data_IF_304081349722
#
_entry.id   IF_304081349722
#
_cell.length_a   1.000
_cell.length_b   1.000
_cell.length_c   1.000
_cell.angle_alpha   90.00
_cell.angle_beta   90.00
_cell.angle_gamma   90.00
#
_symmetry.space_group_name_H-M   'P 1'
#
loop_
_entity.id
_entity.type
_entity.pdbx_description
1 polymer ?
#
# COMPACT_ATOMS: atom_id res chain seq x y z
N UNK A 1 -30.29 -12.63 6.47
CA UNK A 1 -28.82 -12.21 7.05
C UNK A 1 -27.97 -11.14 6.86
N UNK A 2 -27.32 -9.98 7.57
CA UNK A 2 -26.47 -9.38 7.38
C UNK A 2 -25.33 -9.73 6.29
N UNK A 3 -24.98 -8.95 5.16
CA UNK A 3 -23.60 -9.35 4.21
C UNK A 3 -21.92 -9.60 4.88
N UNK A 4 -21.96 -8.87 6.01
CA UNK A 4 -20.95 -9.01 7.35
C UNK A 4 -21.43 -9.78 8.26
N UNK A 5 -20.99 -10.92 8.58
CA UNK A 5 -21.33 -11.81 9.31
C UNK A 5 -20.95 -11.93 10.51
N UNK A 6 -21.42 -12.28 11.75
CA UNK A 6 -20.69 -12.58 12.90
C UNK A 6 -19.12 -13.20 12.98
N UNK A 7 -19.00 -14.30 11.91
CA UNK A 7 -17.79 -14.93 12.10
C UNK A 7 -17.03 -13.52 11.13
N UNK A 8 -17.24 -13.10 10.64
CA UNK A 8 -16.72 -12.15 10.13
C UNK A 8 -16.16 -10.91 11.22
N UNK A 9 -16.67 -10.52 11.33
CA UNK A 9 -16.70 -9.23 12.68
C UNK A 9 -15.50 -10.21 13.79
N UNK A 10 -15.37 -11.56 14.10
CA UNK A 10 -14.50 -12.05 14.83
C UNK A 10 -13.84 -11.82 14.45
N UNK A 11 -13.48 -12.54 13.32
CA UNK A 11 -12.03 -12.69 12.62
C UNK A 11 -11.36 -11.18 12.48
N UNK A 12 -12.26 -10.39 12.07
CA UNK A 12 -11.75 -8.60 11.63
C UNK A 12 -11.36 -8.12 13.43
N UNK A 13 -11.74 -8.36 14.47
CA UNK A 13 -11.38 -7.81 15.48
C UNK A 13 -10.07 -8.97 15.96
N UNK A 14 -9.77 -10.16 15.39
CA UNK A 14 -8.42 -10.60 15.62
C UNK A 14 -7.68 -10.78 14.96
N UNK A 15 -7.76 -9.53 13.77
CA UNK A 15 -7.03 -9.28 12.63
C UNK A 15 -6.18 -10.36 11.68
N UNK A 16 -7.27 -11.16 11.59
CA UNK A 16 -7.30 -12.43 10.82
C UNK A 16 -8.27 -12.92 10.16
N UNK A 17 -8.97 -11.60 9.23
CA UNK A 17 -9.96 -11.69 8.04
C UNK A 17 -9.37 -11.58 7.10
N UNK A 18 -8.62 -12.49 6.72
CA UNK A 18 -7.46 -12.04 5.32
C UNK A 18 -8.04 -11.84 4.03
N UNK A 19 -9.76 -12.19 3.90
CA UNK A 19 -10.55 -11.86 2.59
C UNK A 19 -11.30 -10.62 3.23
N UNK A 20 -10.76 -9.28 3.90
CA UNK A 20 -11.63 -8.49 4.52
C UNK A 20 -11.73 -7.37 3.12
N UNK A 21 -10.79 -7.25 2.20
CA UNK A 21 -11.48 -6.11 0.91
C UNK A 21 -12.78 -6.62 0.40
N UNK A 22 -13.14 -8.06 0.65
CA UNK A 22 -14.55 -8.98 -0.31
C UNK A 22 -15.65 -8.10 0.40
N UNK A 23 -15.44 -7.83 1.63
CA UNK A 23 -16.04 -7.51 2.46
C UNK A 23 -16.42 -5.92 3.32
N UNK A 24 -15.56 -5.79 3.41
CA UNK A 24 -15.55 -3.92 4.06
C UNK A 24 -15.98 -3.39 2.43
N UNK A 25 -16.18 -2.65 2.60
CA UNK A 25 -16.40 -1.60 0.87
C UNK A 25 -17.06 -1.50 0.84
N UNK A 26 -17.60 -1.55 -1.18
CA UNK A 26 -18.56 -1.44 -1.80
C UNK A 26 -18.20 -2.51 -2.72
N UNK A 27 -19.88 -3.63 -2.64
CA UNK A 27 -19.49 -4.66 -3.18
C UNK A 27 -20.82 -5.33 -3.67
N UNK A 28 -20.98 -5.33 -5.31
CA UNK A 28 -22.61 -5.96 -6.01
C UNK A 28 -22.60 -7.31 -5.47
N UNK A 29 -24.00 -7.38 -5.11
CA UNK A 29 -24.42 -8.66 -4.40
C UNK A 29 -26.04 -8.95 -4.99
N UNK A 30 -26.87 -9.79 -4.72
CA UNK A 30 -28.02 -9.79 -4.89
C UNK A 30 -28.57 -10.43 -4.32
N UNK A 31 -29.11 -9.69 -3.14
CA UNK A 31 -30.66 -10.20 -2.53
C UNK A 31 -31.78 -10.57 -2.50
N UNK A 32 -32.35 -11.88 -2.30
CA UNK A 32 -33.91 -11.97 -2.53
C UNK A 32 -33.73 -11.66 -4.37
N UNK A 33 -33.20 -12.02 -5.18
CA UNK A 33 -33.48 -11.85 -6.29
C UNK A 33 -33.12 -10.48 -7.03
N UNK A 34 -32.69 -10.00 -6.29
CA UNK A 34 -32.63 -7.92 -6.32
C UNK A 34 -30.94 -7.93 -6.23
N UNK A 35 -30.81 -7.40 -7.52
CA UNK A 35 -29.26 -6.54 -8.14
C UNK A 35 -29.19 -5.65 -6.84
N UNK A 36 -28.00 -5.01 -6.79
CA UNK A 36 -27.24 -4.14 -5.58
C UNK A 36 -26.15 -3.84 -5.70
N UNK A 37 -26.08 -2.77 -4.25
CA UNK A 37 -24.56 -2.96 -4.06
C UNK A 37 -24.47 -3.08 -2.47
N UNK A 38 -23.78 -3.85 -1.31
CA UNK A 38 -23.70 -3.84 -0.16
C UNK A 38 -22.44 -2.84 0.22
N UNK A 39 -22.97 -1.91 1.18
CA UNK A 39 -21.91 -1.18 1.36
C UNK A 39 -21.52 -1.21 2.97
N UNK A 40 -20.62 -1.65 3.35
CA UNK A 40 -19.89 -1.97 4.99
C UNK A 40 -18.60 -1.36 5.29
N UNK A 41 -18.77 -0.68 6.70
CA UNK A 41 -17.62 -0.05 6.78
C UNK A 41 -17.39 0.43 8.06
N UNK A 42 -16.52 0.48 8.93
CA UNK A 42 -15.54 0.09 10.15
C UNK A 42 -16.07 1.74 10.74
N UNK A 43 -16.50 1.99 11.72
CA UNK A 43 -16.70 3.49 12.12
C UNK A 43 -17.16 3.43 13.73
N UNK A 44 -16.45 2.80 14.34
CA UNK A 44 -16.69 2.46 16.13
C UNK A 44 -17.45 2.94 16.86
N UNK A 45 -16.89 4.53 16.87
CA UNK A 45 -17.49 5.76 17.37
C UNK A 45 -18.08 6.86 16.80
N UNK A 46 -18.54 6.56 15.68
CA UNK A 46 -19.71 7.03 15.08
C UNK A 46 -21.14 6.89 15.45
N UNK A 47 -21.85 7.93 15.57
CA UNK A 47 -22.92 8.51 15.82
C UNK A 47 -23.87 7.39 14.94
N UNK A 48 -23.89 8.26 13.97
CA UNK A 48 -24.50 8.08 12.54
C UNK A 48 -23.71 8.18 11.16
N UNK A 49 -24.14 6.78 10.77
CA UNK A 49 -23.78 6.78 9.40
C UNK A 49 -24.79 7.10 8.27
N UNK A 50 -24.06 8.04 7.42
CA UNK A 50 -24.99 7.83 5.82
C UNK A 50 -24.41 7.72 4.65
N UNK A 51 -25.02 7.05 3.44
CA UNK A 51 -24.17 6.93 2.39
C UNK A 51 -24.65 7.87 1.30
N UNK A 52 -23.94 8.95 1.60
CA UNK A 52 -24.66 9.66 0.09
C UNK A 52 -23.70 9.93 -1.18
N UNK A 53 -24.25 10.17 -1.96
CA UNK A 53 -23.48 9.98 -3.48
C UNK A 53 -24.50 10.24 -4.93
N UNK A 54 -24.09 10.22 -6.01
CA UNK A 54 -24.60 9.99 -7.37
C UNK A 54 -26.36 9.91 -7.33
N UNK A 55 -25.95 9.15 -6.88
CA UNK A 55 -27.56 8.27 -6.96
C UNK A 55 -28.81 8.70 -6.23
N UNK A 56 -28.65 9.30 -4.93
CA UNK A 56 -28.66 10.31 -4.33
C UNK A 56 -29.27 11.32 -3.97
N UNK A 57 -28.06 12.28 -5.32
CA UNK A 57 -28.07 13.66 -5.63
C UNK A 57 -26.99 14.06 -4.30
N UNK A 58 -26.69 13.15 -3.50
CA UNK A 58 -25.38 14.21 -2.18
C UNK A 58 -26.91 13.92 -1.17
N UNK A 59 -27.69 13.54 -1.21
CA UNK A 59 -28.41 14.13 0.10
C UNK A 59 -28.07 13.16 1.56
N UNK A 60 -27.66 14.34 2.31
CA UNK A 60 -27.44 14.13 3.61
C UNK A 60 -28.43 13.44 4.39
N UNK A 61 -29.36 13.36 4.36
CA UNK A 61 -30.21 12.36 5.18
C UNK A 61 -31.03 11.62 4.62
N UNK A 62 -30.21 10.83 3.43
CA UNK A 62 -31.14 9.63 2.57
C UNK A 62 -29.74 8.78 3.11
N UNK A 63 -30.25 7.46 2.89
CA UNK A 63 -29.70 5.86 3.00
C UNK A 63 -28.86 5.87 4.41
N UNK A 64 -29.50 6.40 5.32
CA UNK A 64 -28.79 5.98 6.78
C UNK A 64 -28.63 4.43 6.29
N UNK A 65 -27.22 4.29 7.44
CA UNK A 65 -26.29 2.38 7.34
C UNK A 65 -26.99 2.00 8.81
N UNK A 66 -27.17 0.87 8.65
CA UNK A 66 -27.48 0.23 9.97
C UNK A 66 -26.19 -0.34 11.27
N UNK A 67 -25.95 -0.38 11.98
CA UNK A 67 -25.40 -0.74 12.92
C UNK A 67 -25.22 -2.29 12.85
N UNK A 68 -24.16 -2.96 12.88
CA UNK A 68 -24.78 -4.44 13.03
C UNK A 68 -24.11 -4.47 14.03
N UNK A 69 -24.82 -6.03 14.94
CA UNK A 69 -24.91 -6.21 16.57
C UNK A 69 -23.14 -7.12 16.55
N UNK A 70 -22.54 -7.49 17.37
CA UNK A 70 -22.60 -6.67 18.60
C UNK A 70 -22.46 -5.19 18.02
N UNK A 71 -23.18 -4.20 18.68
CA UNK A 71 -22.76 -3.22 18.91
C UNK A 71 -20.89 -2.60 18.54
N UNK A 72 -20.29 -3.23 19.45
CA UNK A 72 -19.09 -2.85 20.54
C UNK A 72 -18.22 -2.85 19.13
N UNK A 73 -18.19 -3.86 18.03
CA UNK A 73 -17.62 -4.02 16.73
C UNK A 73 -17.67 -2.67 15.78
N UNK A 74 -18.55 -1.96 15.45
CA UNK A 74 -18.90 -0.54 15.56
C UNK A 74 -18.89 -0.40 13.59
N UNK A 75 -19.05 -1.68 12.99
CA UNK A 75 -19.46 -2.23 11.69
C UNK A 75 -21.25 -1.74 10.98
N UNK A 76 -20.97 -0.38 10.16
CA UNK A 76 -22.52 -0.13 9.55
C UNK A 76 -22.67 -0.97 8.19
N UNK A 77 -23.93 -1.23 7.89
CA UNK A 77 -24.29 -2.10 6.63
C UNK A 77 -25.28 -1.53 6.36
N UNK A 78 -25.51 -1.40 4.76
CA UNK A 78 -26.25 -0.55 4.21
C UNK A 78 -26.02 -1.88 2.15
N UNK A 79 -27.22 -2.03 2.33
CA UNK A 79 -27.52 -2.53 0.69
C UNK A 79 -28.83 -1.77 0.20
N UNK A 80 -28.12 -0.97 -0.96
CA UNK A 80 -28.89 -0.47 -1.91
C UNK A 80 -29.31 -1.43 -3.46
N UNK A 81 -30.25 -0.99 -3.38
CA UNK A 81 -30.72 -2.39 -5.17
C UNK A 81 -30.56 -1.09 -6.20
N UNK A 82 -30.20 -1.83 -7.56
CA UNK A 82 -30.05 -1.11 -9.08
C UNK A 82 -28.83 0.04 -8.78
N UNK A 83 -27.74 -0.02 -7.98
CA UNK A 83 -26.49 0.43 -8.43
C UNK A 83 -26.05 0.46 -9.19
N UNK A 84 -25.03 1.13 -10.00
CA UNK A 84 -24.14 0.69 -11.37
C UNK A 84 -22.60 0.88 -10.77
N UNK A 85 -22.39 0.31 -11.36
CA UNK A 85 -20.49 0.76 -11.63
C UNK A 85 -20.19 2.13 -12.06
N UNK A 86 -19.36 2.72 -11.34
CA UNK A 86 -19.07 3.94 -11.54
C UNK A 86 -19.77 4.83 -11.10
N UNK A 87 -20.85 4.95 -9.67
CA UNK A 87 -21.55 5.61 -9.20
C UNK A 87 -20.49 6.22 -8.15
N UNK A 88 -20.99 7.32 -7.85
CA UNK A 88 -19.56 7.87 -7.23
C UNK A 88 -20.61 8.23 -5.35
N UNK A 89 -20.34 7.55 -4.73
CA UNK A 89 -20.55 7.74 -3.03
C UNK A 89 -19.00 8.36 -2.37
N UNK A 90 -19.74 8.49 -0.84
CA UNK A 90 -18.82 8.71 0.68
C UNK A 90 -19.75 8.64 1.66
N UNK A 91 -18.93 7.99 2.82
CA UNK A 91 -19.32 7.90 3.97
C UNK A 91 -19.96 9.51 4.73
N UNK A 92 -21.18 10.01 4.95
CA UNK A 92 -21.04 11.06 5.88
C UNK A 92 -21.49 10.81 7.42
N UNK A 93 -20.34 10.93 8.18
CA UNK A 93 -19.98 10.12 9.19
C UNK A 93 -20.59 11.64 10.60
N UNK A 94 -21.85 11.16 10.81
CA UNK A 94 -22.08 12.19 12.07
C UNK A 94 -21.44 11.24 13.60
N UNK A 95 -20.78 12.54 14.22
CA UNK A 95 -19.55 12.28 15.30
C UNK A 95 -20.44 12.62 16.51
N UNK A 96 -20.42 11.64 18.27
CA UNK A 96 -21.34 12.56 19.05
C UNK A 96 -21.59 13.67 19.24
N UNK A 97 -20.32 14.39 18.96
CA UNK A 97 -20.21 16.13 19.32
C UNK A 97 -20.83 17.00 18.42
N UNK A 98 -21.84 15.90 17.41
CA UNK A 98 -22.33 16.45 16.51
C UNK A 98 -21.88 17.18 14.89
N UNK A 99 -20.42 16.92 14.90
CA UNK A 99 -20.05 17.16 13.29
C UNK A 99 -20.32 16.24 12.36
N UNK A 100 -19.95 16.63 11.27
CA UNK A 100 -20.45 15.84 9.75
C UNK A 100 -18.85 15.77 9.09
N UNK A 101 -18.40 14.49 9.00
CA UNK A 101 -17.32 14.32 8.51
C UNK A 101 -17.68 13.50 6.69
N UNK A 102 -16.82 14.03 6.42
CA UNK A 102 -16.94 13.64 4.78
C UNK A 102 -16.01 12.41 4.24
N UNK A 103 -16.01 11.23 4.33
CA UNK A 103 -15.10 10.55 3.88
C UNK A 103 -15.24 9.41 2.68
N UNK A 104 -14.07 9.78 1.86
CA UNK A 104 -14.09 8.77 1.23
C UNK A 104 -14.23 7.29 1.76
N UNK A 105 -14.36 5.87 1.08
CA UNK A 105 -14.39 4.42 1.71
C UNK A 105 -12.80 4.48 1.89
N UNK A 106 -12.40 3.57 2.98
CA UNK A 106 -11.18 3.10 3.36
C UNK A 106 -11.09 1.92 2.59
N UNK A 107 -12.05 0.97 2.14
CA UNK A 107 -12.04 0.12 1.25
C UNK A 107 -12.55 0.13 -0.12
N UNK A 108 -12.46 1.27 -1.16
CA UNK A 108 -12.99 1.63 -2.40
C UNK A 108 -11.68 0.55 -3.12
N UNK A 109 -12.57 -0.24 -4.01
CA UNK A 109 -11.75 -0.44 -5.13
C UNK A 109 -11.63 0.33 -6.15
N UNK A 110 -12.12 1.36 -6.33
CA UNK A 110 -11.75 2.87 -7.32
C UNK A 110 -12.34 3.91 -6.52
N UNK A 111 -11.42 5.19 -7.27
CA UNK A 111 -11.79 6.75 -6.67
C UNK A 111 -12.27 7.56 -7.83
N UNK A 112 -12.96 8.56 -7.84
CA UNK A 112 -12.36 9.74 -8.76
C UNK A 112 -11.28 9.96 -9.00
N UNK A 113 -11.19 10.91 -10.15
CA UNK A 113 -10.06 11.37 -10.67
C UNK A 113 -9.76 13.12 -9.72
N UNK A 114 -8.68 12.34 -9.15
CA UNK A 114 -7.99 14.06 -8.02
C UNK A 114 -8.06 14.97 -8.92
N UNK A 115 -8.55 16.41 -7.99
CA UNK A 115 -8.89 16.90 -7.12
C UNK A 115 -10.47 16.26 -6.39
N UNK A 116 -10.79 15.17 -7.48
CA UNK A 116 -11.83 14.31 -6.89
C UNK A 116 -11.71 13.30 -5.57
N UNK A 117 -12.75 13.12 -5.06
CA UNK A 117 -12.42 12.72 -3.80
C UNK A 117 -13.82 11.46 -3.24
N UNK A 118 -14.22 11.67 -3.87
CA UNK A 118 -15.39 10.07 -3.81
C UNK A 118 -14.72 9.10 -3.98
N UNK A 119 -15.00 7.79 -3.70
CA UNK A 119 -14.81 6.71 -3.94
C UNK A 119 -15.70 6.42 -4.87
N UNK A 120 -15.71 5.59 -6.16
CA UNK A 120 -16.37 4.87 -6.84
C UNK A 120 -16.81 3.29 -6.52
N UNK A 121 -18.06 2.99 -6.91
CA UNK A 121 -18.19 1.41 -7.31
C UNK A 121 -17.67 0.89 -8.92
N UNK A 122 -16.86 0.03 -7.80
CA UNK A 122 -16.26 -0.55 -9.05
C UNK A 122 -16.40 -2.32 -9.08
N UNK A 123 -16.07 -3.29 -10.15
CA UNK A 123 -16.56 -4.81 -10.04
C UNK A 123 -14.66 -5.13 -10.47
N UNK A 124 -14.34 -5.43 -9.63
CA UNK A 124 -13.01 -6.14 -9.29
C UNK A 124 -13.04 -7.81 -9.84
N UNK A 125 -13.91 -8.64 -9.46
CA UNK A 125 -14.77 -9.92 -9.20
C UNK A 125 -14.26 -10.43 -10.36
N UNK A 126 -14.45 -9.95 -11.63
CA UNK A 126 -15.28 -10.27 -13.05
C UNK A 126 -14.02 -10.65 -13.94
N UNK A 127 -12.41 -9.68 -13.90
CA UNK A 127 -11.88 -9.80 -14.65
C UNK A 127 -11.17 -11.20 -14.68
N UNK A 128 -10.93 -11.39 -16.17
CA UNK A 128 -10.03 -12.74 -16.76
C UNK A 128 -9.04 -13.24 -16.91
N UNK A 129 -8.68 -13.24 -15.75
CA UNK A 129 -6.49 -13.62 -15.65
C UNK A 129 -6.76 -14.87 -16.81
N UNK A 130 -5.25 -14.80 -17.38
CA UNK A 130 -5.02 -15.73 -18.35
C UNK A 130 -3.30 -16.02 -18.56
N UNK A 131 -2.95 -15.34 -17.20
CA UNK A 131 -1.62 -15.49 -16.49
C UNK A 131 -1.30 -16.65 -15.67
N UNK A 132 -2.02 -17.57 -15.50
CA UNK A 132 -1.86 -19.20 -14.59
C UNK A 132 -0.94 -20.06 -14.97
N UNK A 133 -0.24 -20.25 -15.77
CA UNK A 133 1.17 -20.67 -16.11
C UNK A 133 2.36 -19.76 -15.17
N UNK A 134 2.33 -18.17 -15.48
CA UNK A 134 2.94 -17.55 -14.45
C UNK A 134 2.89 -17.62 -12.96
N UNK A 135 1.40 -17.94 -12.58
CA UNK A 135 1.36 -18.32 -11.25
C UNK A 135 0.99 -19.42 -10.81
N UNK A 136 1.30 -20.38 -12.02
CA UNK A 136 1.49 -21.84 -11.39
C UNK A 136 3.34 -22.38 -11.12
N UNK A 137 4.38 -21.48 -12.09
CA UNK A 137 5.00 -21.41 -12.44
C UNK A 137 5.95 -20.86 -10.51
N UNK A 138 5.80 -19.57 -10.46
CA UNK A 138 6.04 -19.00 -9.16
C UNK A 138 5.83 -19.38 -7.73
N UNK A 139 4.12 -20.37 -7.87
CA UNK A 139 4.28 -21.35 -6.59
C UNK A 139 4.86 -22.66 -6.76
N UNK A 140 5.49 -22.52 -7.78
CA UNK A 140 6.82 -23.89 -8.20
C UNK A 140 8.45 -23.41 -7.39
N UNK A 141 8.33 -22.15 -7.33
CA UNK A 141 9.57 -21.46 -6.82
C UNK A 141 9.96 -21.85 -5.66
N UNK A 142 10.93 -23.02 -4.99
CA UNK A 142 11.63 -23.27 -4.07
C UNK A 142 12.84 -22.10 -3.67
N UNK A 143 13.07 -21.55 -4.70
CA UNK A 143 14.84 -20.52 -4.12
C UNK A 143 14.85 -19.67 -4.84
N UNK A 144 13.63 -18.37 -4.49
CA UNK A 144 13.41 -16.91 -5.07
C UNK A 144 14.90 -16.44 -5.45
N UNK A 145 16.51 -16.68 -4.31
CA UNK A 145 17.47 -16.36 -4.41
C UNK A 145 18.56 -17.07 -5.34
N UNK A 146 17.89 -17.91 -5.81
CA UNK A 146 18.82 -18.66 -7.50
C UNK A 146 18.01 -17.94 -8.40
N UNK A 147 17.16 -17.09 -8.22
CA UNK A 147 16.89 -16.55 -9.83
C UNK A 147 17.21 -15.41 -9.92
N UNK A 148 17.32 -14.57 -11.00
CA UNK A 148 17.77 -13.44 -11.63
C UNK A 148 16.73 -12.15 -11.59
N UNK A 149 17.23 -11.53 -10.78
CA UNK A 149 16.11 -10.34 -10.34
C UNK A 149 17.05 -9.04 -10.40
N UNK A 150 16.54 -8.35 -11.88
CA UNK A 150 16.77 -7.22 -12.13
C UNK A 150 15.69 -6.32 -12.41
N UNK A 151 15.68 -5.16 -11.28
CA UNK A 151 14.43 -4.33 -11.49
C UNK A 151 14.36 -3.13 -12.28
N UNK A 152 13.16 -2.95 -13.14
CA UNK A 152 13.28 -1.44 -13.65
C UNK A 152 12.03 -0.46 -12.81
N UNK A 153 12.53 -0.51 -12.46
CA UNK A 153 11.99 1.12 -11.13
C UNK A 153 11.24 1.72 -11.91
N UNK A 154 10.14 1.89 -11.53
CA UNK A 154 8.58 3.03 -12.99
C UNK A 154 7.92 3.49 -11.84
N UNK A 155 7.77 5.15 -12.09
CA UNK A 155 6.71 6.01 -11.09
C UNK A 155 5.76 6.73 -12.82
N UNK A 156 4.67 5.94 -12.94
CA UNK A 156 4.13 5.63 -14.27
C UNK A 156 3.37 7.14 -14.92
N UNK A 157 3.19 8.27 -14.11
CA UNK A 157 2.93 9.01 -14.67
C UNK A 157 3.74 10.30 -15.11
N UNK A 158 5.00 9.28 -15.06
CA UNK A 158 6.29 10.25 -15.42
C UNK A 158 7.43 9.43 -15.94
N UNK A 159 6.89 7.61 -16.61
CA UNK A 159 7.74 7.47 -17.14
C UNK A 159 7.58 8.22 -18.88
N UNK A 160 6.53 8.21 -19.34
CA UNK A 160 6.30 8.87 -20.66
C UNK A 160 4.60 9.46 -20.50
N UNK A 161 4.98 10.67 -21.16
CA UNK A 161 3.43 11.49 -21.91
C UNK A 161 3.04 11.25 -22.59
N UNK A 162 1.52 11.64 -23.23
CA UNK A 162 0.96 12.05 -24.47
C UNK A 162 1.48 13.28 -25.08
N UNK A 163 2.11 13.54 -25.98
CA UNK A 163 2.60 15.10 -26.41
C UNK A 163 1.19 15.68 -26.44
N UNK A 164 1.72 16.78 -26.57
CA UNK A 164 0.54 17.89 -26.77
C UNK A 164 -1.31 17.73 -26.48
N UNK A 165 -1.53 17.02 -25.29
CA UNK A 165 -3.08 16.85 -24.82
C UNK A 165 -2.88 17.78 -24.00
N UNK A 166 -4.90 18.71 -23.96
CA UNK A 166 -4.59 19.44 -23.08
C UNK A 166 -4.99 19.05 -21.63
N UNK A 167 -4.89 17.66 -21.53
CA UNK A 167 -5.17 17.31 -20.18
C UNK A 167 -3.51 16.76 -19.20
N UNK A 168 -3.23 16.37 -18.33
CA UNK A 168 -2.36 16.22 -17.88
C UNK A 168 -1.30 14.92 -18.80
N UNK A 169 -1.60 14.69 -19.53
CA UNK A 169 -1.12 13.92 -20.48
C UNK A 169 -0.64 12.22 -20.12
N UNK A 170 -0.88 11.74 -19.00
CA UNK A 170 -0.73 10.84 -18.74
C UNK A 170 -0.93 9.35 -19.38
N UNK A 171 -0.05 8.75 -19.35
CA UNK A 171 -0.47 7.33 -20.20
C UNK A 171 -1.41 6.44 -19.14
N UNK A 172 -2.20 5.68 -19.68
CA UNK A 172 -2.95 4.71 -19.41
C UNK A 172 -2.37 3.40 -18.89
N UNK A 173 -2.90 2.76 -18.22
CA UNK A 173 -2.62 1.06 -17.86
C UNK A 173 -2.19 0.53 -19.02
N UNK A 174 -3.28 0.38 -20.03
CA UNK A 174 -3.73 0.28 -21.01
C UNK A 174 -2.32 0.56 -22.35
N UNK A 175 -1.84 1.97 -21.94
CA UNK A 175 -0.29 2.16 -23.10
C UNK A 175 0.56 1.72 -22.30
N UNK A 176 0.99 1.99 -21.20
CA UNK A 176 2.18 1.29 -20.17
C UNK A 176 1.66 -0.27 -20.54
N UNK A 177 1.19 -0.99 -21.22
CA UNK A 177 1.17 -2.18 -21.92
C UNK A 177 1.95 -2.37 -23.16
N UNK A 178 1.22 -1.39 -24.11
CA UNK A 178 1.62 -1.15 -25.14
C UNK A 178 3.01 -0.94 -25.56
N UNK A 179 3.73 0.32 -24.43
CA UNK A 179 5.49 1.40 -24.67
C UNK A 179 6.27 0.58 -23.16
N UNK A 180 5.68 0.21 -22.01
CA UNK A 180 6.70 -0.11 -21.08
C UNK A 180 7.35 -1.67 -21.14
N UNK A 181 5.75 -2.35 -21.57
CA UNK A 181 6.63 -3.87 -21.03
C UNK A 181 7.31 -4.18 -22.42
N UNK A 182 7.40 -4.07 -23.90
CA UNK A 182 7.80 -3.98 -24.88
C UNK A 182 9.46 -3.24 -24.84
N UNK A 183 9.50 -2.23 -23.88
CA UNK A 183 10.72 -1.58 -23.87
C UNK A 183 11.69 -2.51 -22.67
N UNK A 184 10.74 -2.74 -21.60
CA UNK A 184 11.32 -3.47 -19.98
C UNK A 184 12.17 -4.99 -20.42
N UNK A 185 10.86 -5.63 -21.68
CA UNK A 185 11.42 -6.67 -22.24
C UNK A 185 12.72 -6.67 -23.08
N UNK A 186 12.33 -6.06 -23.82
CA UNK A 186 13.82 -5.47 -25.12
C UNK A 186 15.20 -4.94 -23.98
N UNK A 187 15.19 -4.28 -23.14
CA UNK A 187 15.98 -4.25 -22.25
C UNK A 187 16.55 -5.11 -21.33
N UNK A 188 15.47 -6.20 -20.91
CA UNK A 188 16.21 -7.47 -20.24
C UNK A 188 15.98 -7.66 -19.16
N UNK A 189 15.12 -6.50 -18.50
CA UNK A 189 14.68 -6.75 -17.33
C UNK A 189 13.75 -7.83 -16.77
N UNK A 190 13.97 -8.57 -15.62
CA UNK A 190 12.92 -9.60 -15.24
C UNK A 190 11.53 -8.92 -14.08
N UNK A 191 12.23 -7.79 -13.39
CA UNK A 191 10.74 -7.18 -12.66
C UNK A 191 10.61 -5.18 -13.17
N UNK A 192 9.83 -5.39 -13.01
CA UNK A 192 8.78 -3.93 -13.09
C UNK A 192 8.86 -4.08 -11.63
N UNK A 193 9.51 -2.37 -10.80
CA UNK A 193 8.88 -2.11 -9.60
C UNK A 193 8.03 -0.76 -9.99
N UNK A 194 7.14 -0.33 -9.18
CA UNK A 194 6.00 0.48 -9.40
C UNK A 194 5.71 1.29 -8.58
N UNK A 195 5.90 2.46 -8.41
CA UNK A 195 5.81 3.79 -7.71
C UNK A 195 3.93 4.34 -7.57
N UNK A 196 3.63 4.63 -6.63
CA UNK A 196 1.96 5.72 -6.82
C UNK A 196 1.24 4.85 -7.29
N UNK A 197 0.75 3.37 -6.92
CA UNK A 197 -0.52 2.78 -7.58
C UNK A 197 -1.39 2.86 -6.52
N UNK A 198 -1.58 2.58 -5.46
CA UNK A 198 -2.47 2.88 -4.37
C UNK A 198 -2.75 4.21 -4.72
N UNK A 199 -4.83 4.51 -4.41
CA UNK A 199 -4.86 5.70 -4.54
C UNK A 199 -4.44 6.91 -3.75
N UNK A 200 -3.78 8.48 -4.07
CA UNK A 200 -3.28 9.70 -3.63
C UNK A 200 -3.35 10.63 -4.23
N UNK A 201 -3.82 12.17 -3.63
CA UNK A 201 -4.40 13.11 -3.71
C UNK A 201 -3.03 13.76 -4.76
N UNK A 202 -2.19 13.92 -4.00
CA UNK A 202 -1.23 14.54 -4.86
C UNK A 202 0.34 14.06 -5.21
N UNK A 203 0.04 14.43 -6.68
CA UNK A 203 1.46 14.07 -7.44
C UNK A 203 2.56 13.89 -7.23
N UNK A 204 2.89 15.10 -6.24
CA UNK A 204 3.54 15.50 -6.12
C UNK A 204 4.40 14.83 -4.72
N UNK A 205 3.64 13.66 -4.04
CA UNK A 205 3.97 13.05 -3.37
C UNK A 205 4.83 11.38 -3.53
N UNK A 206 4.38 11.65 -5.35
CA UNK A 206 5.03 10.51 -6.17
C UNK A 206 4.47 8.98 -5.56
N UNK A 207 3.17 9.42 -4.66
CA UNK A 207 2.33 8.20 -4.53
C UNK A 207 2.66 7.58 -3.17
N UNK A 208 3.57 8.27 -2.27
CA UNK A 208 3.80 7.84 -1.05
C UNK A 208 3.25 8.42 0.35
N UNK A 209 2.26 9.59 0.16
CA UNK A 209 0.87 9.63 0.78
C UNK A 209 -0.68 9.38 0.41
N UNK A 210 -0.55 7.88 0.34
CA UNK A 210 -1.77 7.41 0.36
C UNK A 210 -3.11 7.79 0.70
N UNK A 211 -4.19 7.86 0.17
CA UNK A 211 -5.62 8.15 0.96
C UNK A 211 -6.63 6.78 0.46
N UNK A 212 -6.37 5.99 -0.74
CA UNK A 212 -7.14 4.79 -1.15
C UNK A 212 -6.43 3.71 -1.12
N UNK A 213 -6.12 2.81 -0.13
CA UNK A 213 -4.80 1.79 -0.17
C UNK A 213 -5.61 0.43 -0.85
N UNK A 214 -6.50 0.39 -0.97
CA UNK A 214 -7.70 -0.48 -1.84
C UNK A 214 -7.83 -0.57 -3.60
N UNK A 215 -7.51 0.49 -3.66
CA UNK A 215 -7.73 1.15 -5.25
C UNK A 215 -6.43 1.64 -6.10
N UNK A 216 -6.30 0.88 -6.84
CA UNK A 216 -5.69 1.66 -7.97
C UNK A 216 -5.86 2.96 -8.42
N UNK A 217 -4.61 3.87 -8.86
CA UNK A 217 -5.15 5.00 -8.61
C UNK A 217 -5.80 5.58 -9.97
N UNK A 218 -6.89 6.42 -9.65
CA UNK A 218 -7.57 6.86 -11.22
C UNK A 218 -7.07 7.34 -12.44
N UNK A 219 -5.84 8.31 -11.74
CA UNK A 219 -5.02 8.80 -13.02
C UNK A 219 -4.83 7.95 -14.26
N UNK A 220 -5.16 6.76 -14.02
CA UNK A 220 -4.18 5.72 -15.59
C UNK A 220 -5.26 4.52 -16.07
N UNK A 221 -6.45 4.90 -15.28
CA UNK A 221 -7.63 4.01 -15.68
C UNK A 221 -8.09 3.08 -14.56
N UNK A 222 -9.18 2.54 -14.89
CA UNK A 222 -9.32 1.94 -14.16
C UNK A 222 -9.30 0.27 -13.31
N UNK A 223 -9.61 -0.15 -12.28
CA UNK A 223 -9.28 -1.55 -11.78
C UNK A 223 -8.30 -2.47 -12.87
N UNK A 224 -9.75 -2.94 -13.99
CA UNK A 224 -9.27 -3.66 -14.66
C UNK A 224 -8.37 -3.50 -15.49
N UNK A 225 -7.96 -1.96 -16.36
CA UNK A 225 -7.27 -2.04 -17.01
C UNK A 225 -5.67 -1.75 -16.16
N UNK A 226 -5.59 -2.19 -14.61
CA UNK A 226 -4.72 -2.55 -14.08
C UNK A 226 -3.94 -3.85 -13.90
N UNK A 227 -5.39 -4.77 -13.70
CA UNK A 227 -5.72 -6.07 -13.67
C UNK A 227 -4.57 -6.50 -15.34
N UNK A 228 -5.41 -5.67 -16.17
CA UNK A 228 -4.75 -5.98 -17.37
C UNK A 228 -3.29 -6.16 -17.65
N UNK A 229 -3.03 -4.66 -17.29
CA UNK A 229 -1.31 -4.40 -17.34
C UNK A 229 -0.76 -5.44 -16.56
N UNK A 230 -0.92 -5.89 -15.28
CA UNK A 230 -0.46 -7.22 -14.42
C UNK A 230 -0.26 -8.23 -15.82
N UNK A 231 -1.72 -8.65 -16.02
CA UNK A 231 -1.62 -9.87 -16.34
C UNK A 231 -0.72 -10.03 -17.98
N UNK A 232 -0.71 -8.64 -18.68
CA UNK A 232 0.15 -8.60 -19.70
C UNK A 232 1.67 -8.61 -19.55
N UNK A 233 1.78 -8.47 -18.38
CA UNK A 233 3.63 -8.38 -17.73
C UNK A 233 4.14 -9.98 -17.13
N UNK A 234 3.01 -10.42 -16.64
CA UNK A 234 3.24 -11.95 -16.65
C UNK A 234 3.22 -13.18 -18.16
N UNK A 235 2.29 -12.25 -19.10
CA UNK A 235 2.37 -13.09 -20.42
C UNK A 235 3.82 -12.56 -20.58
N UNK A 236 4.32 -11.83 -20.70
CA UNK A 236 5.64 -11.51 -21.41
C UNK A 236 6.63 -11.56 -20.46
N UNK A 237 6.34 -12.59 -19.26
CA UNK A 237 7.52 -12.99 -18.05
C UNK A 237 8.04 -12.14 -17.26
N UNK A 238 7.07 -10.85 -17.20
CA UNK A 238 8.07 -9.64 -16.59
C UNK A 238 6.83 -9.78 -14.96
N UNK A 239 7.96 -10.04 -13.97
CA UNK A 239 7.12 -10.08 -12.67
C UNK A 239 7.06 -8.49 -12.40
N UNK A 240 5.68 -8.03 -11.14
CA UNK A 240 5.69 -6.96 -11.18
C UNK A 240 6.22 -6.71 -9.39
N UNK A 241 6.64 -6.01 -9.04
CA UNK A 241 6.54 -5.54 -7.64
C UNK A 241 5.71 -4.06 -7.36
N UNK A 242 5.17 -4.18 -6.16
CA UNK A 242 4.18 -2.76 -5.93
C UNK A 242 4.80 -1.91 -4.61
N UNK A 243 5.44 -0.95 -4.89
CA UNK A 243 5.53 0.02 -3.70
C UNK A 243 4.16 0.55 -2.89
N UNK A 244 4.22 -0.49 -1.22
CA UNK A 244 3.21 -0.50 -0.76
C UNK A 244 3.62 0.33 0.58
N UNK A 245 3.08 1.48 1.19
CA UNK A 245 3.02 2.45 1.92
C UNK A 245 2.06 1.88 3.55
N UNK A 246 2.34 1.21 4.29
CA UNK A 246 2.16 1.22 5.26
C UNK A 246 2.40 1.96 6.78
N UNK A 247 3.85 2.83 6.26
CA UNK A 247 4.44 3.82 7.46
C UNK A 247 3.69 4.37 7.79
N UNK A 248 2.72 5.38 7.01
CA UNK A 248 2.17 6.85 7.17
C UNK A 248 0.70 6.71 6.48
N UNK A 249 -0.22 7.78 6.67
CA UNK A 249 -1.15 8.40 5.78
C UNK A 249 -1.12 10.02 5.57
N UNK A 250 -1.70 10.49 5.11
CA UNK A 250 -1.92 11.94 5.24
C UNK A 250 -3.17 12.71 5.95
N UNK A 251 -2.77 13.95 6.31
CA UNK A 251 -4.22 14.47 6.67
C UNK A 251 -5.18 15.10 6.05
N UNK A 252 -5.07 14.25 4.92
CA UNK A 252 -6.13 15.41 4.27
C UNK A 252 -7.70 14.50 4.59
N UNK A 253 -8.47 15.28 5.09
CA UNK A 253 -9.91 14.97 5.43
C UNK A 253 -10.92 14.09 4.60
N UNK A 254 -10.85 13.85 3.56
CA UNK A 254 -11.43 13.22 2.92
C UNK A 254 -10.94 11.58 3.48
N UNK A 255 -9.92 11.23 3.66
CA UNK A 255 -8.84 10.05 4.20
C UNK A 255 -9.14 9.84 5.49
N UNK A 256 -7.86 8.99 5.50
CA UNK A 256 -8.01 8.08 7.60
C UNK A 256 -8.30 8.67 8.74
N UNK A 257 -7.90 10.45 8.68
CA UNK A 257 -7.27 11.02 9.71
C UNK A 257 -8.65 11.39 10.42
N UNK A 258 -8.61 11.23 11.73
CA UNK A 258 -9.36 11.01 13.05
C UNK A 258 -10.86 10.37 11.97
N UNK A 259 -10.92 9.63 11.42
CA UNK A 259 -12.01 8.88 10.67
C UNK A 259 -13.36 9.04 11.07
N UNK A 260 -13.95 8.70 12.25
CA UNK A 260 -15.22 8.58 12.96
C UNK A 260 -14.85 9.26 13.79
N UNK A 261 -14.28 10.70 13.97
CA UNK A 261 -14.91 11.92 15.03
C UNK A 261 -13.38 11.70 16.41
N UNK A 262 -12.56 10.37 15.82
CA UNK A 262 -11.39 10.20 16.98
C UNK A 262 -10.22 9.72 16.49
N UNK A 263 -9.09 9.35 16.79
CA UNK A 263 -7.77 8.81 16.24
C UNK A 263 -7.80 7.00 15.88
N UNK A 264 -9.13 7.05 15.07
CA UNK A 264 -9.22 5.32 14.67
C UNK A 264 -8.10 4.62 13.61
N UNK A 265 -7.61 5.16 13.06
CA UNK A 265 -6.10 4.53 11.96
C UNK A 265 -4.70 4.67 12.78
N UNK A 266 -5.08 5.55 13.94
CA UNK A 266 -3.40 6.65 13.72
C UNK A 266 -3.62 6.89 15.43
N UNK A 267 -2.50 6.29 15.64
CA UNK A 267 -2.22 6.40 17.66
C UNK A 267 -2.55 7.60 17.95
N UNK A 268 -3.58 7.88 19.29
CA UNK A 268 -3.99 8.63 19.89
C UNK A 268 -2.94 9.68 20.86
N UNK A 269 -1.98 9.36 20.92
CA UNK A 269 -1.03 9.66 21.48
C UNK A 269 0.33 10.42 20.44
N UNK A 270 0.06 11.81 20.00
CA UNK A 270 0.81 12.50 18.60
C UNK A 270 2.15 12.17 19.20
N UNK A 271 2.88 12.06 19.97
CA UNK A 271 4.35 11.52 20.20
C UNK A 271 4.64 10.14 19.03
N UNK A 272 3.83 9.47 18.89
CA UNK A 272 3.31 8.46 18.65
C UNK A 272 2.79 8.21 17.20
N UNK A 273 1.85 9.02 17.20
CA UNK A 273 0.42 9.15 15.92
C UNK A 273 0.94 10.06 14.93
N UNK A 274 2.79 10.72 14.94
CA UNK A 274 2.60 11.98 13.83
C UNK A 274 4.00 11.37 13.31
N UNK A 275 4.87 11.75 11.98
CA UNK A 275 5.61 12.21 11.49
C UNK A 275 6.02 13.84 11.39
N UNK A 276 6.58 14.76 12.47
CA UNK A 276 6.56 15.61 12.64
C UNK A 276 7.05 16.28 10.58
N UNK A 277 8.19 15.60 10.62
CA UNK A 277 9.18 16.50 9.38
C UNK A 277 8.11 16.23 8.05
N UNK A 278 7.11 15.19 7.82
CA UNK A 278 6.29 14.97 6.92
C UNK A 278 4.89 15.25 7.00
N UNK A 279 4.45 15.72 8.28
CA UNK A 279 3.62 16.04 8.54
C UNK A 279 1.92 15.10 8.83
N UNK A 280 2.23 13.64 8.47
CA UNK A 280 1.45 12.30 8.62
C UNK A 280 1.40 11.92 9.89
N UNK A 281 0.16 11.14 9.34
CA UNK A 281 -0.30 10.65 10.83
C UNK A 281 0.40 8.95 10.37
N UNK A 282 0.64 8.56 11.48
CA UNK A 282 1.14 7.32 11.67
C UNK A 282 0.30 5.98 12.19
N UNK A 283 -0.08 5.01 11.27
CA UNK A 283 -1.31 3.88 11.78
C UNK A 283 -0.85 3.12 13.49
N UNK A 284 -2.07 3.26 14.27
CA UNK A 284 -2.17 2.61 15.40
C UNK A 284 -1.87 0.93 14.85
N UNK A 285 -0.32 0.37 15.00
CA UNK A 285 -0.12 -1.16 14.77
C UNK A 285 -0.27 -1.88 15.91
N UNK A 286 -0.90 -1.40 17.16
CA UNK A 286 -1.39 -2.22 18.13
C UNK A 286 -2.69 -2.93 18.06
N UNK A 287 -3.81 -1.59 17.41
CA UNK A 287 -5.17 -1.85 16.95
C UNK A 287 -5.52 -3.22 16.32
N UNK A 288 -6.03 -4.60 16.41
CA UNK A 288 -6.19 -5.37 15.37
C UNK A 288 -6.90 -5.09 14.05
N UNK A 289 -7.67 -4.54 14.13
CA UNK A 289 -8.52 -3.89 12.99
C UNK A 289 -7.67 -2.90 12.01
N UNK A 290 -6.92 -2.17 12.23
CA UNK A 290 -5.80 -1.54 12.04
C UNK A 290 -4.99 -2.01 11.25
N UNK A 291 -3.98 -3.12 11.63
CA UNK A 291 -3.47 -4.33 11.67
C UNK A 291 -4.47 -5.09 10.37
N UNK A 292 -5.72 -5.39 10.57
CA UNK A 292 -6.34 -6.27 9.37
C UNK A 292 -6.40 -5.24 8.21
N UNK A 293 -6.59 -3.96 8.20
CA UNK A 293 -6.98 -3.14 7.25
C UNK A 293 -5.51 -3.65 6.14
N UNK A 294 -4.29 -2.88 6.93
CA UNK A 294 -3.24 -2.94 6.28
C UNK A 294 -2.72 -4.52 5.50
N UNK A 295 -2.74 -5.90 6.46
CA UNK A 295 -3.08 -7.02 5.63
C UNK A 295 -3.83 -7.19 4.91
N UNK A 296 -5.25 -6.93 4.92
CA UNK A 296 -6.11 -7.06 3.87
C UNK A 296 -5.56 -6.12 2.36
N UNK A 297 -4.67 -5.30 2.64
CA UNK A 297 -4.36 -4.04 1.18
C UNK A 297 -3.36 -4.95 0.60
N UNK A 298 -2.29 -5.51 1.68
CA UNK A 298 -0.97 -6.52 1.12
C UNK A 298 -1.81 -7.14 -0.01
N UNK A 299 -2.67 -8.03 1.02
CA UNK A 299 -3.14 -9.68 0.44
C UNK A 299 -4.00 -9.05 -1.21
N UNK A 300 -4.45 -8.21 -1.22
CA UNK A 300 -5.50 -7.50 -2.30
C UNK A 300 -4.41 -7.55 -3.43
N UNK A 301 -3.56 -6.80 -2.96
CA UNK A 301 -2.01 -6.58 -3.98
C UNK A 301 -1.99 -7.79 -4.75
N UNK A 302 -0.95 -8.80 -3.96
CA UNK A 302 -0.83 -10.04 -3.87
C UNK A 302 -1.65 -11.16 -4.35
N UNK A 303 -2.98 -11.06 -4.14
CA UNK A 303 -3.99 -12.33 -4.40
C UNK A 303 -4.71 -11.79 -5.13
N UNK A 304 -5.28 -10.89 -5.53
CA UNK A 304 -6.32 -10.59 -6.02
C UNK A 304 -5.60 -10.04 -7.64
N UNK A 305 -4.57 -8.96 -7.24
CA UNK A 305 -4.05 -8.41 -8.84
C UNK A 305 -2.84 -9.03 -9.05
N UNK A 306 -2.64 -10.34 -8.49
CA UNK A 306 -1.57 -10.83 -8.38
C UNK A 306 -0.23 -10.21 -8.73
N UNK A 307 0.17 -9.37 -7.71
CA UNK A 307 1.43 -8.69 -7.38
C UNK A 307 2.45 -9.54 -7.15
N UNK A 308 3.68 -10.04 -8.01
CA UNK A 308 4.58 -10.73 -7.02
C UNK A 308 5.61 -10.69 -5.89
N UNK A 309 5.44 -9.01 -5.80
CA UNK A 309 6.11 -8.72 -4.37
C UNK A 309 5.63 -7.37 -4.05
N UNK A 310 6.11 -7.13 -2.64
CA UNK A 310 5.64 -5.69 -2.44
C UNK A 310 6.77 -5.15 -1.33
N UNK A 311 7.40 -3.46 -1.83
CA UNK A 311 8.43 -3.37 -0.98
C UNK A 311 7.84 -1.95 -0.66
N UNK A 312 8.35 -1.96 0.76
CA UNK A 312 8.37 -1.32 1.59
C UNK A 312 9.36 0.07 1.99
N UNK A 313 8.77 1.12 1.74
CA UNK A 313 9.75 2.12 2.08
C UNK A 313 9.67 2.81 3.60
N UNK A 314 10.91 3.13 3.81
CA UNK A 314 11.19 3.91 5.24
C UNK A 314 10.64 2.87 6.53
N UNK A 315 10.93 1.84 6.53
CA UNK A 315 10.80 0.81 7.38
C UNK A 315 11.44 1.19 9.02
N UNK A 316 12.61 2.13 8.15
CA UNK A 316 13.25 2.74 10.16
C UNK A 316 11.91 3.55 10.63
N UNK A 317 10.81 3.90 9.86
CA UNK A 317 10.12 5.22 10.25
C UNK A 317 9.40 4.40 11.05
N UNK A 318 8.49 3.01 10.85
CA UNK A 318 7.91 2.41 11.47
C UNK A 318 8.47 1.63 13.35
N UNK A 319 10.06 1.39 12.81
CA UNK A 319 10.65 0.29 13.63
C UNK A 319 10.80 1.44 15.03
N UNK A 320 11.31 2.65 14.62
CA UNK A 320 11.83 3.62 15.50
C UNK A 320 11.13 4.84 16.20
N UNK A 321 10.42 4.80 17.51
CA UNK A 321 9.65 5.39 18.34
C UNK A 321 9.75 7.15 18.18
N UNK A 322 11.42 7.04 17.74
CA UNK A 322 12.06 7.94 18.03
C UNK A 322 12.73 9.01 16.50
N UNK A 323 12.26 8.08 15.46
CA UNK A 323 12.30 8.53 14.43
C UNK A 323 11.91 10.12 14.15
N UNK A 324 12.76 11.08 13.23
CA UNK A 324 12.77 12.25 13.03
C UNK A 324 11.85 12.99 14.27
N UNK A 325 12.12 12.61 15.38
CA UNK A 325 11.52 13.29 16.93
C UNK A 325 13.41 13.62 17.56
N UNK A 326 13.07 14.74 18.28
CA UNK A 326 13.91 15.37 19.46
C UNK A 326 13.62 14.47 21.02
N UNK A 327 14.67 14.38 21.63
CA UNK A 327 14.37 14.06 23.28
C UNK A 327 13.22 14.86 23.87
N UNK A 328 12.99 13.86 24.68
CA UNK A 328 10.71 14.34 25.31
C UNK A 328 9.72 14.25 24.38
N UNK A 329 9.58 14.50 22.59
CA UNK A 329 9.28 14.73 21.91
C UNK A 329 8.51 12.89 21.36
N UNK A 330 9.11 12.02 22.13
CA UNK A 330 8.27 10.60 21.96
C UNK A 330 8.64 9.87 23.40
N UNK A 331 8.08 8.98 22.69
CA UNK A 331 7.96 7.49 24.73
C UNK A 331 8.60 6.59 24.32
N UNK A 332 9.31 5.76 25.37
CA UNK A 332 9.75 4.60 25.58
C UNK A 332 8.84 3.24 25.38
N UNK A 333 9.14 2.55 24.86
CA UNK A 333 8.36 1.16 24.98
C UNK A 333 8.47 0.56 26.32
N UNK A 334 7.84 -0.54 26.51
CA UNK A 334 7.82 -1.16 27.56
C UNK A 334 9.06 -1.47 28.70
N UNK A 335 9.95 -1.68 27.44
CA UNK A 335 11.43 -2.27 28.35
C UNK A 335 12.19 -1.11 28.53
N UNK A 336 11.80 0.12 27.51
CA UNK A 336 12.59 1.68 27.89
C UNK A 336 13.55 1.46 26.65
N UNK A 337 13.62 1.46 25.90
CA UNK A 337 14.25 1.60 24.44
C UNK A 337 13.00 2.64 23.63
N UNK A 338 13.50 2.66 22.68
CA UNK A 338 12.97 3.31 21.27
C UNK A 338 12.98 2.38 20.23
N UNK A 339 12.53 0.99 20.65
CA UNK A 339 11.88 0.30 19.54
C UNK A 339 10.57 0.14 19.74
N UNK A 340 10.10 0.44 18.62
CA UNK A 340 8.28 0.09 17.98
C UNK A 340 7.74 -1.42 18.02
N UNK A 341 7.37 -2.17 19.55
CA UNK A 341 7.04 -3.71 19.64
C UNK A 341 6.11 -3.76 18.40
N UNK A 342 5.28 -3.00 18.65
CA UNK A 342 3.75 -2.92 17.25
C UNK A 342 4.14 -3.13 16.46
N UNK A 343 4.66 -2.16 15.90
CA UNK A 343 5.22 -2.16 14.64
C UNK A 343 6.51 -3.70 14.16
N UNK A 344 7.44 -4.27 14.46
CA UNK A 344 7.71 -5.32 14.78
C UNK A 344 7.04 -6.27 14.43
N UNK A 345 6.30 -6.34 15.63
CA UNK A 345 5.55 -7.99 15.66
C UNK A 345 4.87 -7.66 14.49
N UNK A 346 3.88 -6.49 13.98
CA UNK A 346 3.29 -6.50 12.62
C UNK A 346 4.02 -6.69 11.37
N UNK A 347 5.70 -6.53 11.10
CA UNK A 347 6.33 -6.85 10.19
C UNK A 347 6.38 -8.69 10.30
N UNK A 348 6.64 -9.29 11.71
CA UNK A 348 6.74 -10.67 11.75
C UNK A 348 5.24 -11.19 11.43
N UNK A 349 4.44 -11.03 11.51
CA UNK A 349 3.18 -11.55 11.26
C UNK A 349 3.19 -11.44 9.30
N UNK A 350 3.04 -10.21 9.15
CA UNK A 350 2.51 -9.89 7.76
C UNK A 350 3.46 -10.89 6.78
N UNK A 351 4.98 -10.83 6.70
CA UNK A 351 6.06 -10.99 5.97
C UNK A 351 5.83 -12.90 6.42
N UNK A 352 5.61 -13.41 7.28
CA UNK A 352 5.25 -15.05 7.50
C UNK A 352 3.92 -15.23 6.90
N UNK A 353 2.87 -14.05 6.93
CA UNK A 353 1.79 -14.37 5.92
C UNK A 353 1.34 -14.63 4.93
N UNK A 354 1.99 -13.30 4.35
CA UNK A 354 2.35 -13.17 2.70
C UNK A 354 3.24 -14.10 2.20
N UNK A 355 4.57 -14.35 2.27
CA UNK A 355 5.27 -15.80 1.54
C UNK A 355 4.79 -17.03 2.11
N UNK A 356 4.16 -16.93 3.68
CA UNK A 356 3.73 -18.63 3.47
C UNK A 356 2.64 -19.12 2.69
N UNK A 357 1.61 -18.05 2.19
CA UNK A 357 0.30 -18.10 1.56
C UNK A 357 0.68 -18.27 0.33
N UNK A 358 1.61 -16.93 -0.38
CA UNK A 358 1.99 -16.71 -1.52
C UNK A 358 3.40 -16.99 -2.07
N UNK A 359 3.38 -18.32 -2.28
CA UNK A 359 5.07 -18.92 -2.77
C UNK A 359 5.30 -18.48 -4.20
N UNK A 360 6.78 -18.12 -3.36
CA UNK A 360 7.46 -17.25 -4.71
C UNK A 360 7.11 -15.32 -4.73
N UNK A 361 6.15 -15.29 -3.97
CA UNK A 361 6.30 -13.70 -3.73
C UNK A 361 7.21 -12.94 -2.63
N UNK A 362 7.87 -11.73 -3.14
CA UNK A 362 8.52 -11.34 -1.85
C UNK A 362 8.16 -10.18 -1.47
N UNK A 363 9.16 -10.01 -0.60
CA UNK A 363 9.00 -8.85 0.75
C UNK A 363 9.73 -8.01 0.68
N UNK A 364 9.89 -6.49 -0.17
CA UNK A 364 11.54 -6.48 0.32
C UNK A 364 11.33 -4.79 1.05
N UNK A 365 12.67 -4.57 1.74
CA UNK A 365 12.48 -3.39 2.64
C UNK A 365 13.49 -2.52 2.47
N UNK A 366 13.69 -1.02 2.50
CA UNK A 366 14.40 -0.05 2.57
C UNK A 366 14.21 0.16 3.89
N UNK A 367 15.23 -0.12 4.33
CA UNK A 367 15.76 -0.37 5.83
C UNK A 367 16.99 0.45 6.27
N UNK A 368 17.10 1.67 6.79
CA UNK A 368 18.11 2.82 6.38
C UNK A 368 19.13 3.04 8.40
N UNK A 369 18.93 2.45 8.98
CA UNK A 369 19.28 2.87 10.49
C UNK A 369 20.07 1.18 11.12
N UNK A 370 20.83 0.15 10.01
CA UNK A 370 21.42 -0.97 10.50
C UNK A 370 20.79 -2.04 10.83
N UNK A 371 19.22 -2.16 11.19
CA UNK A 371 18.66 -2.93 12.20
C UNK A 371 19.19 -4.47 11.75
N UNK A 372 19.19 -5.51 12.01
CA UNK A 372 19.79 -6.56 11.94
C UNK A 372 18.65 -7.57 11.69
N UNK A 373 18.58 -8.42 10.70
CA UNK A 373 18.11 -9.62 10.42
C UNK A 373 17.05 -9.24 10.04
N UNK A 374 16.67 -7.89 9.21
CA UNK A 374 15.60 -7.71 8.50
C UNK A 374 15.23 -8.50 7.51
N UNK A 375 16.06 -9.60 6.72
CA UNK A 375 15.89 -10.64 6.00
C UNK A 375 15.76 -12.03 7.28
N UNK A 376 16.00 -11.68 8.17
CA UNK A 376 16.36 -13.41 8.87
C UNK A 376 15.03 -13.76 9.47
N UNK A 377 14.84 -15.03 9.82
CA UNK A 377 13.40 -15.63 10.30
C UNK A 377 13.19 -14.96 11.27
N UNK A 378 12.00 -15.14 11.11
CA UNK A 378 10.77 -14.95 12.65
C UNK A 378 11.55 -15.39 13.67
N UNK A 379 11.78 -16.93 14.21
CA UNK A 379 12.41 -17.55 15.16
C UNK A 379 13.67 -17.15 15.61
N UNK A 380 14.54 -16.56 15.16
CA UNK A 380 15.76 -15.45 15.30
C UNK A 380 15.36 -14.28 15.50
N UNK A 381 14.19 -13.39 15.87
CA UNK A 381 14.13 -12.76 16.29
C UNK A 381 14.26 -11.60 14.86
N UNK A 382 14.03 -12.43 13.45
CA UNK A 382 14.25 -11.19 12.53
C UNK A 382 13.32 -10.79 11.96
N UNK A 383 12.92 -9.95 11.04
CA UNK A 383 11.72 -9.12 10.27
C UNK A 383 11.42 -10.35 9.24
N UNK A 384 11.76 -11.34 8.77
CA UNK A 384 10.97 -12.11 7.75
C UNK A 384 10.96 -11.35 6.28
N UNK A 385 11.34 -10.61 5.93
CA UNK A 385 11.56 -9.85 4.54
C UNK A 385 12.50 -10.60 3.65
N UNK A 386 12.37 -10.79 2.65
CA UNK A 386 13.01 -11.83 1.52
C UNK A 386 14.25 -11.34 1.26
N UNK A 387 14.28 -9.61 0.94
CA UNK A 387 15.19 -8.74 0.60
C UNK A 387 15.29 -7.52 1.15
N UNK A 388 16.73 -6.78 1.71
CA UNK A 388 16.69 -5.41 1.86
C UNK A 388 17.20 -4.64 0.66
N UNK A 389 17.08 -3.29 0.36
CA UNK A 389 18.05 -2.52 -0.54
C UNK A 389 19.04 -2.29 0.29
N UNK A 390 20.67 -2.69 -0.35
CA UNK A 390 21.72 -2.18 0.19
C UNK A 390 21.92 -0.57 -0.01
N UNK A 391 21.11 -0.19 1.25
CA UNK A 391 21.79 1.52 1.09
C UNK A 391 23.24 1.97 1.38
N UNK A 392 23.92 1.47 2.00
CA UNK A 392 25.47 0.98 2.18
C UNK A 392 25.84 1.44 1.07
N UNK A 393 26.14 -0.14 0.58
CA UNK A 393 26.82 -0.15 -0.99
C UNK A 393 26.57 0.98 -2.39
N UNK A 394 25.06 1.81 -2.05
CA UNK A 394 24.75 2.47 -2.85
C UNK A 394 25.10 3.68 -2.56
N UNK A 395 25.46 4.42 -1.12
CA UNK A 395 26.06 5.20 -0.92
C UNK A 395 27.59 5.29 -1.32
N UNK A 396 28.10 4.16 -0.84
CA UNK A 396 29.35 4.31 -0.96
C UNK A 396 29.90 3.87 -3.03
N UNK A 397 29.04 3.45 -3.31
CA UNK A 397 29.27 3.26 -4.57
C UNK A 397 28.88 4.50 -5.63
N UNK A 398 28.09 5.40 -5.36
CA UNK A 398 27.67 6.80 -6.05
C UNK A 398 28.67 7.43 -5.84
N UNK A 399 29.32 7.89 -4.02
CA UNK A 399 29.94 8.59 -4.08
C UNK A 399 31.51 8.26 -4.35
N UNK A 400 31.54 7.22 -4.48
CA UNK A 400 33.27 6.49 -5.40
C UNK A 400 33.09 7.19 -6.86
N UNK A 401 32.16 6.62 -7.49
CA UNK A 401 31.83 7.29 -8.76
C UNK A 401 32.08 8.63 -8.92
N UNK A 402 31.09 9.45 -8.38
CA UNK A 402 31.69 11.27 -7.98
C UNK A 402 32.89 11.98 -7.95
N UNK A 403 33.52 11.00 -7.71
CA UNK A 403 35.10 11.45 -7.25
C UNK A 403 36.00 11.54 -8.58
N UNK A 404 36.77 12.59 -9.09
CA UNK A 404 38.03 12.32 -9.94
C UNK A 404 38.51 11.17 -9.60
N UNK A 405 38.62 10.41 -11.28
CA UNK A 405 39.42 8.85 -11.12
C UNK A 405 40.96 9.34 -10.46
N UNK A 406 41.72 10.19 -10.46
CA UNK A 406 42.66 10.35 -10.01
C UNK A 406 42.90 10.55 -8.33
N UNK A 407 41.49 10.37 -7.41
CA UNK A 407 40.99 10.46 -6.05
C UNK A 407 40.87 9.06 -5.84
N UNK A 408 40.11 8.63 -6.94
CA UNK A 408 40.26 7.09 -6.34
C UNK A 408 40.82 6.08 -5.71
N UNK A 409 42.08 6.20 -5.53
CA UNK A 409 43.02 5.34 -5.27
C UNK A 409 42.74 5.46 -4.10
N UNK A 410 42.54 6.50 -3.39
CA UNK A 410 43.05 6.85 -2.09
C UNK A 410 41.51 6.70 -1.37
N UNK A 411 40.41 6.39 -2.01
CA UNK A 411 39.23 5.94 -1.62
C UNK A 411 38.67 4.51 -2.26
N UNK A 412 39.72 3.52 -2.60
CA UNK A 412 39.12 2.10 -2.91
C UNK A 412 38.36 1.69 -1.84
N UNK A 413 38.14 1.67 -0.27
CA UNK A 413 37.69 1.03 -0.12
C UNK A 413 36.60 0.84 -0.05
N UNK A 414 35.41 2.11 -0.60
CA UNK A 414 34.24 2.41 -0.54
C UNK A 414 33.38 1.75 -1.67
N UNK A 415 34.71 0.78 -2.62
CA UNK A 415 34.47 -0.27 -3.97
C UNK A 415 34.74 -1.79 -3.23
N UNK A 416 35.05 -1.98 -1.80
CA UNK A 416 35.20 -3.06 -1.10
C UNK A 416 34.26 -3.51 0.32
N UNK A 417 34.07 -2.26 0.69
CA UNK A 417 33.36 -2.25 2.15
C UNK A 417 32.03 -3.25 2.26
N UNK A 418 31.27 -3.09 1.57
CA UNK A 418 29.80 -3.71 1.24
C UNK A 418 30.34 -5.26 1.31
N UNK A 419 31.15 -5.81 0.53
CA UNK A 419 31.71 -7.18 0.97
C UNK A 419 31.86 -7.80 2.21
N UNK A 420 32.08 -6.53 3.04
CA UNK A 420 32.16 -7.52 4.70
C UNK A 420 31.17 -7.65 5.22
N UNK A 421 29.92 -6.90 5.05
CA UNK A 421 28.62 -7.50 5.34
C UNK A 421 27.61 -7.88 4.92
N UNK A 422 27.87 -8.22 3.22
CA UNK A 422 27.40 -9.05 2.10
C UNK A 422 26.23 -9.79 2.66
N UNK A 423 26.83 -11.03 3.07
CA UNK A 423 26.43 -12.24 3.67
C UNK A 423 25.08 -12.00 4.95
N UNK A 424 24.93 -10.80 5.88
CA UNK A 424 24.08 -10.57 6.72
C UNK A 424 23.01 -10.28 6.51
N UNK A 425 22.53 -10.72 5.14
CA UNK A 425 20.95 -9.94 4.78
C UNK A 425 21.02 -10.43 3.28
N UNK A 426 19.54 -10.63 2.66
CA UNK A 426 19.53 -10.80 1.06
C UNK A 426 19.62 -9.54 0.47
N UNK A 427 20.51 -9.32 0.21
CA UNK A 427 20.33 -7.44 -0.74
C UNK A 427 20.13 -7.30 -1.71
N UNK A 428 19.42 -6.40 -2.17
CA UNK A 428 19.15 -5.98 -3.48
C UNK A 428 20.02 -4.31 -4.49
N UNK A 429 20.58 -5.00 -4.44
CA UNK A 429 22.00 -3.19 -5.01
C UNK A 429 20.82 -2.33 -5.88
N UNK A 430 20.51 -1.17 -5.11
CA UNK A 430 19.83 -0.26 -5.51
C UNK A 430 20.31 0.76 -5.97
N UNK A 431 19.51 1.93 -7.28
CA UNK A 431 20.32 3.32 -7.44
C UNK A 431 18.87 3.35 -7.79
N UNK A 432 18.08 4.08 -6.83
CA UNK A 432 16.26 4.34 -7.15
C UNK A 432 16.43 6.05 -7.42
N UNK A 433 14.85 6.25 -7.72
CA UNK A 433 14.67 7.69 -7.88
C UNK A 433 15.20 8.73 -7.12
N UNK A 434 15.27 8.50 -5.89
CA UNK A 434 15.49 9.10 -4.86
C UNK A 434 16.95 9.69 -4.51
N UNK A 435 17.95 9.17 -5.58
CA UNK A 435 19.28 9.22 -5.86
C UNK A 435 19.89 9.91 -7.32
N UNK A 436 18.49 10.47 -7.36
CA UNK A 436 18.64 11.33 -9.08
C UNK A 436 17.63 12.22 -9.09
N UNK A 437 17.09 13.30 -7.69
CA UNK A 437 16.37 13.95 -7.45
C UNK A 437 16.98 15.19 -6.81
N UNK A 438 16.47 16.07 -6.52
CA UNK A 438 16.64 16.78 -5.13
C UNK A 438 18.17 17.63 -5.11
N UNK A 439 18.71 18.01 -6.30
CA UNK A 439 20.16 18.46 -6.76
C UNK A 439 21.10 17.47 -6.69
N UNK A 440 21.04 15.98 -6.06
CA UNK A 440 21.50 15.19 -6.42
C UNK A 440 22.19 14.86 -7.70
N UNK A 441 21.87 15.19 -8.96
CA UNK A 441 21.90 15.15 -10.42
C UNK A 441 21.52 13.74 -10.80
N UNK A 442 21.95 13.90 -12.22
CA UNK A 442 21.09 12.49 -12.72
C UNK A 442 22.80 11.56 -12.70
N UNK A 443 22.76 10.04 -13.38
CA UNK A 443 23.45 9.12 -13.02
C UNK A 443 24.89 9.48 -13.98
N UNK A 444 24.54 10.29 -15.03
CA UNK A 444 25.91 11.02 -15.99
C UNK A 444 26.18 11.84 -15.47
#
# INVERSE_FOLDING_TARGET
>A
MANFTELDRYLFGQATHYDIYRKLGAHFAEVKGVKGVYFDLWAPNAERVFLIGSFNGWNETANEMTRLKPETMGIYELFIPGLKEGELYKYLIETKDGKRLYKADPYANYAELRPGTASAIADIEHFKWTDSKWMENRKKEEDVYAQPMAIYEVHPGSWKRHPGRDDEGFYSYRDLVTYLIPYVKEMGYTHIELMGISEYPFDGSWGYQVTGYYAPTSRYGKPEDFAYFINECHKNKIGVILDWVPAHFPKDAHGLAEFDGTCLYEYADPRMGEHPDWGTKIFDYGKNEVKNFLIGSALMWVEHYHIDGLRVDAVASMLYLDYGKEEGQWVRNKYGDNKNLEAIEFFKHINTLILGRNHGAVMIAEESTAWPKVTGPVEEDGLNFSYKWNMGWMHDFLDYMKLDPYFRKNNHHKMTFAMSYNASEHYILVLSHDEVVHLKCSML
#
